data_IF_938620999487
#
_entry.id   IF_938620999487
#
_cell.length_a   1.000
_cell.length_b   1.000
_cell.length_c   1.000
_cell.angle_alpha   90.00
_cell.angle_beta   90.00
_cell.angle_gamma   90.00
#
_symmetry.space_group_name_H-M   'P 1'
#
loop_
_entity.id
_entity.type
_entity.pdbx_description
1 polymer ?
#
# COMPACT_ATOMS: atom_id res chain seq x y z
N UNK A 1 11.30 16.99 37.33
CA UNK A 1 11.55 16.92 35.99
C UNK A 1 11.22 18.25 34.92
N UNK A 2 12.58 18.62 34.41
CA UNK A 2 12.46 19.79 33.98
C UNK A 2 11.77 19.42 32.27
N UNK A 3 10.86 19.92 31.73
CA UNK A 3 9.86 19.88 30.75
C UNK A 3 11.25 20.51 29.73
N UNK A 4 11.54 19.66 28.96
CA UNK A 4 13.09 20.28 27.77
C UNK A 4 12.18 21.03 26.90
N UNK A 5 11.86 22.14 27.25
CA UNK A 5 11.00 23.18 25.94
C UNK A 5 11.91 23.03 24.73
N UNK A 6 11.66 22.24 23.51
CA UNK A 6 11.53 22.67 21.98
C UNK A 6 12.08 23.59 21.49
N UNK A 7 13.16 24.27 21.73
CA UNK A 7 13.41 25.68 21.00
C UNK A 7 14.00 25.59 19.45
N UNK A 8 13.17 24.75 18.85
CA UNK A 8 13.33 24.64 17.22
C UNK A 8 12.48 25.69 16.28
N UNK A 9 12.94 25.49 15.18
CA UNK A 9 12.35 26.04 14.07
C UNK A 9 11.01 25.59 14.30
N UNK A 10 9.73 26.86 13.64
CA UNK A 10 8.30 25.65 13.52
C UNK A 10 8.35 24.55 13.17
N UNK A 11 8.91 23.97 12.20
CA UNK A 11 9.16 23.24 11.28
C UNK A 11 9.77 22.03 12.08
N UNK A 12 10.67 22.12 12.79
CA UNK A 12 11.16 21.42 13.73
C UNK A 12 10.28 20.81 14.87
N UNK A 13 9.39 21.82 15.76
CA UNK A 13 8.16 22.07 16.56
C UNK A 13 7.05 20.88 16.20
N UNK A 14 6.81 21.11 14.70
CA UNK A 14 5.80 20.69 13.46
C UNK A 14 6.11 19.09 14.17
N UNK A 15 7.62 18.70 13.23
CA UNK A 15 7.63 17.52 13.57
C UNK A 15 7.63 16.63 14.26
N UNK A 16 8.51 17.34 15.77
CA UNK A 16 8.39 16.80 16.84
C UNK A 16 6.62 16.09 17.24
N UNK A 17 5.81 17.26 17.21
CA UNK A 17 4.59 16.81 17.55
C UNK A 17 3.94 15.58 16.98
N UNK A 18 3.88 15.85 15.71
CA UNK A 18 3.78 14.54 14.82
C UNK A 18 4.35 13.14 15.03
N UNK A 19 5.26 13.18 15.31
CA UNK A 19 5.92 12.05 15.92
C UNK A 19 4.94 11.55 16.90
N UNK A 20 5.44 12.29 18.07
CA UNK A 20 4.57 12.48 19.33
C UNK A 20 3.13 11.97 19.29
N UNK A 21 2.46 12.70 17.82
CA UNK A 21 1.17 12.22 18.22
C UNK A 21 1.07 10.59 17.03
N UNK A 22 1.94 10.31 16.69
CA UNK A 22 2.27 8.72 16.07
C UNK A 22 2.33 7.45 17.22
N UNK A 23 3.20 8.37 18.03
CA UNK A 23 3.31 7.51 19.44
C UNK A 23 2.23 6.97 20.09
N UNK A 24 1.37 7.91 20.50
CA UNK A 24 0.45 8.26 20.98
C UNK A 24 -0.83 7.67 20.54
N UNK A 25 -1.05 7.52 19.04
CA UNK A 25 -2.09 6.71 18.63
C UNK A 25 -1.69 5.48 18.14
N UNK A 26 -0.45 5.01 18.35
CA UNK A 26 -0.19 3.51 18.43
C UNK A 26 -0.17 3.03 19.95
N UNK A 27 0.26 3.57 21.01
CA UNK A 27 -0.38 3.05 22.00
C UNK A 27 -1.78 3.37 22.47
N UNK A 28 -2.10 4.23 22.75
CA UNK A 28 -3.58 4.19 22.91
C UNK A 28 -4.94 4.44 21.93
N UNK A 29 -4.17 4.09 20.59
CA UNK A 29 -5.47 3.93 19.27
C UNK A 29 -5.83 5.57 19.25
N UNK A 30 -6.60 5.94 17.91
CA UNK A 30 -6.75 7.25 17.29
C UNK A 30 -7.87 7.79 18.84
N UNK A 31 -8.79 6.90 18.90
CA UNK A 31 -10.47 7.07 19.55
C UNK A 31 -9.80 7.99 21.06
N UNK A 32 -8.83 7.07 21.64
CA UNK A 32 -8.68 7.49 22.99
C UNK A 32 -7.46 9.02 23.25
N UNK A 33 -6.54 8.92 22.04
CA UNK A 33 -5.96 9.64 22.08
C UNK A 33 -6.33 11.34 22.46
N UNK A 34 -5.52 12.00 22.71
CA UNK A 34 -6.05 13.13 22.95
C UNK A 34 -4.57 14.51 22.63
N UNK A 35 -5.23 15.50 22.24
CA UNK A 35 -4.76 16.88 22.32
C UNK A 35 -3.48 17.22 23.14
N UNK A 36 -4.31 16.61 24.57
CA UNK A 36 -3.46 17.09 25.58
C UNK A 36 -2.55 15.57 25.51
N UNK A 37 -2.64 14.79 25.86
CA UNK A 37 -1.58 13.41 25.63
C UNK A 37 -0.59 13.67 24.42
N UNK A 38 -0.84 14.35 23.91
CA UNK A 38 0.33 14.16 22.12
C UNK A 38 1.14 16.00 22.87
N UNK A 39 0.42 16.79 23.41
CA UNK A 39 1.05 18.11 23.92
C UNK A 39 1.86 17.63 24.83
N UNK A 40 1.66 16.75 25.77
CA UNK A 40 2.46 16.22 26.95
C UNK A 40 3.63 15.09 26.33
N UNK A 41 3.65 14.55 25.53
CA UNK A 41 4.54 13.72 24.95
C UNK A 41 5.73 14.24 24.30
N UNK A 42 5.32 15.70 23.46
CA UNK A 42 6.10 16.37 22.67
C UNK A 42 6.71 17.24 23.69
N UNK A 43 6.54 17.25 24.92
CA UNK A 43 7.04 18.42 25.99
C UNK A 43 6.76 19.97 25.81
N UNK A 44 5.42 20.07 25.30
CA UNK A 44 4.74 21.23 25.37
C UNK A 44 3.54 21.81 26.03
N UNK A 45 3.12 22.68 25.99
CA UNK A 45 1.44 22.97 26.54
C UNK A 45 0.53 22.53 25.59
N UNK A 46 -0.89 22.16 26.04
CA UNK A 46 -1.89 22.07 25.61
C UNK A 46 -2.00 23.68 25.17
N UNK A 47 -2.04 24.35 24.76
CA UNK A 47 -2.41 25.90 24.56
C UNK A 47 -1.31 25.73 23.44
N UNK A 48 -0.12 25.39 23.37
CA UNK A 48 1.09 25.37 22.31
C UNK A 48 0.83 24.40 21.22
N UNK A 49 0.18 23.13 21.38
CA UNK A 49 -0.03 22.32 19.98
C UNK A 49 -1.23 23.33 19.54
N UNK A 50 -1.92 23.92 19.72
CA UNK A 50 -2.88 24.29 18.89
C UNK A 50 -2.63 25.66 18.23
N UNK A 51 -1.51 25.84 18.38
CA UNK A 51 -0.71 26.84 17.25
C UNK A 51 -0.08 26.32 15.73
N UNK A 52 0.12 24.79 16.05
CA UNK A 52 0.59 23.64 14.96
C UNK A 52 -0.70 23.23 14.17
N UNK A 53 -1.87 22.97 14.72
CA UNK A 53 -2.93 21.91 14.41
C UNK A 53 -4.08 22.12 15.01
N UNK A 54 -5.25 21.93 14.24
CA UNK A 54 -6.08 22.49 14.74
C UNK A 54 -6.87 21.21 15.38
N UNK A 55 -6.30 20.45 15.57
CA UNK A 55 -6.38 18.72 16.03
C UNK A 55 -6.12 17.85 15.43
N UNK A 56 -6.37 16.41 15.82
CA UNK A 56 -5.75 15.02 15.84
C UNK A 56 -6.32 14.79 14.61
N UNK A 57 -6.88 15.11 13.90
CA UNK A 57 -7.53 14.51 12.81
C UNK A 57 -6.61 14.99 11.43
N UNK A 58 -6.05 16.55 11.96
CA UNK A 58 -5.15 17.00 10.91
C UNK A 58 -3.84 16.60 11.21
N UNK A 59 -3.19 16.16 12.31
CA UNK A 59 -2.14 14.96 12.69
C UNK A 59 -2.23 13.82 12.03
N UNK A 60 -3.16 13.54 11.88
CA UNK A 60 -3.50 11.91 11.53
C UNK A 60 -3.25 11.71 10.12
N UNK A 61 -4.09 12.93 9.48
CA UNK A 61 -3.97 13.23 8.01
C UNK A 61 -2.47 13.37 7.25
N UNK A 62 -2.01 14.22 8.39
CA UNK A 62 -0.77 14.58 7.86
C UNK A 62 0.11 13.17 7.97
N UNK A 63 0.54 13.03 8.82
CA UNK A 63 1.37 11.61 9.04
C UNK A 63 0.71 10.50 8.19
N UNK A 64 -0.59 10.20 7.90
CA UNK A 64 -0.87 9.13 6.88
C UNK A 64 -0.56 9.71 5.23
N UNK A 65 -0.57 11.06 5.23
CA UNK A 65 -0.24 11.72 4.16
C UNK A 65 1.34 11.29 3.52
N UNK A 66 2.54 11.39 4.68
CA UNK A 66 3.70 11.34 4.50
C UNK A 66 3.79 9.30 4.37
N UNK A 67 2.99 9.05 4.52
CA UNK A 67 3.36 7.36 4.32
C UNK A 67 2.53 6.40 3.20
N UNK A 68 1.71 7.78 2.93
CA UNK A 68 0.59 7.57 1.30
C UNK A 68 1.81 8.25 0.29
N UNK A 69 2.33 9.16 0.47
CA UNK A 69 3.52 9.08 -0.37
C UNK A 69 4.52 8.19 -0.57
N UNK A 70 4.95 7.86 0.37
CA UNK A 70 6.03 6.46 -0.14
C UNK A 70 5.33 5.47 -1.05
N UNK A 71 4.14 4.93 -0.54
CA UNK A 71 2.93 4.08 -1.23
C UNK A 71 3.32 4.94 -2.85
N UNK A 72 2.80 5.92 -3.29
CA UNK A 72 3.10 6.88 -4.21
C UNK A 72 4.19 6.50 -5.07
N UNK A 73 5.16 7.01 -4.27
CA UNK A 73 6.61 6.94 -4.96
C UNK A 73 7.24 4.95 -5.48
N UNK A 74 6.49 4.09 -4.63
CA UNK A 74 6.80 2.55 -4.74
C UNK A 74 5.58 2.13 -5.73
N UNK A 75 4.37 3.13 -6.26
CA UNK A 75 3.35 2.49 -7.40
C UNK A 75 4.20 3.54 -8.52
N UNK A 76 4.66 4.49 -8.44
CA UNK A 76 5.19 5.29 -9.45
C UNK A 76 6.36 5.12 -10.20
N UNK A 77 7.05 4.19 -9.68
CA UNK A 77 8.33 3.31 -9.76
C UNK A 77 7.60 2.08 -10.83
N UNK A 78 6.64 1.66 -10.62
CA UNK A 78 5.75 0.43 -11.39
C UNK A 78 5.38 1.48 -12.32
N UNK A 79 3.94 2.34 -12.32
CA UNK A 79 3.99 2.93 -13.13
C UNK A 79 4.59 3.37 -14.59
N UNK A 80 6.00 3.54 -14.25
CA UNK A 80 7.52 3.91 -14.96
C UNK A 80 7.71 2.61 -15.79
N UNK A 81 7.62 1.72 -15.33
CA UNK A 81 8.20 0.43 -16.21
C UNK A 81 7.43 0.19 -17.54
N UNK A 82 8.78 0.33 -18.64
CA UNK A 82 8.48 0.71 -19.77
C UNK A 82 8.48 -1.05 -20.72
N UNK A 83 7.47 -1.82 -20.92
CA UNK A 83 7.21 -3.03 -20.70
C UNK A 83 7.63 -3.22 -22.29
N UNK A 84 7.52 -2.17 -23.40
CA UNK A 84 8.28 -2.48 -24.67
C UNK A 84 9.86 -2.66 -24.93
N UNK A 85 10.49 -2.16 -23.75
CA UNK A 85 11.77 -2.74 -23.62
C UNK A 85 12.51 -3.97 -23.07
N UNK A 86 11.21 -4.80 -22.72
CA UNK A 86 11.38 -6.10 -22.22
C UNK A 86 11.38 -6.93 -23.39
N UNK A 87 12.70 -8.12 -22.97
CA UNK A 87 12.17 -9.41 -23.96
C UNK A 87 10.94 -10.40 -23.45
N UNK A 88 10.54 -11.49 -23.87
CA UNK A 88 9.39 -11.39 -23.93
C UNK A 88 9.80 -12.58 -22.52
N UNK A 89 10.51 -12.87 -21.88
CA UNK A 89 10.74 -13.70 -20.81
C UNK A 89 11.14 -12.79 -19.44
N UNK A 90 11.64 -11.48 -19.83
CA UNK A 90 11.36 -10.71 -18.92
C UNK A 90 10.09 -10.36 -18.75
N UNK A 91 9.43 -10.01 -19.45
CA UNK A 91 7.87 -9.41 -19.67
C UNK A 91 6.95 -10.60 -18.83
N UNK A 92 7.10 -11.66 -19.03
CA UNK A 92 5.95 -13.50 -18.02
C UNK A 92 6.96 -12.78 -16.21
N UNK A 93 8.00 -12.61 -16.55
CA UNK A 93 8.90 -13.08 -15.07
C UNK A 93 7.85 -11.22 -13.84
N UNK A 94 7.78 -10.29 -14.96
CA UNK A 94 7.37 -9.03 -14.02
C UNK A 94 6.22 -9.45 -12.43
N UNK A 95 4.98 -10.03 -13.41
CA UNK A 95 4.16 -10.66 -12.63
C UNK A 95 4.74 -11.14 -11.20
N UNK A 96 5.71 -12.07 -11.44
CA UNK A 96 6.16 -12.84 -10.24
C UNK A 96 7.67 -12.37 -9.24
N UNK A 97 8.03 -11.66 -9.89
CA UNK A 97 8.91 -10.84 -9.50
C UNK A 97 9.16 -10.00 -8.64
N UNK A 98 7.52 -8.76 -9.23
CA UNK A 98 7.87 -7.38 -8.94
C UNK A 98 7.01 -7.25 -7.71
N UNK A 99 5.43 -7.28 -8.08
CA UNK A 99 4.89 -6.85 -7.01
C UNK A 99 4.63 -7.08 -6.25
N UNK A 100 4.93 -8.27 -5.20
CA UNK A 100 4.64 -9.41 -4.04
C UNK A 100 5.79 -9.01 -3.34
N UNK A 101 7.07 -9.05 -3.74
CA UNK A 101 8.48 -8.56 -2.96
C UNK A 101 7.97 -6.91 -2.73
N UNK A 102 7.40 -5.88 -3.17
CA UNK A 102 7.44 -4.46 -3.06
C UNK A 102 6.13 -4.39 -2.17
N UNK A 103 5.30 -5.06 -1.90
CA UNK A 103 3.92 -4.62 -1.50
C UNK A 103 4.66 -5.10 -0.35
N UNK A 104 5.78 -6.23 0.61
CA UNK A 104 5.76 -6.76 1.72
C UNK A 104 6.91 -5.61 2.30
N UNK A 105 7.74 -4.90 1.46
CA UNK A 105 8.99 -4.15 1.89
C UNK A 105 7.87 -2.83 2.29
N UNK A 106 7.26 -2.58 1.53
CA UNK A 106 6.24 -1.18 2.18
C UNK A 106 5.22 -1.48 3.21
N UNK A 107 4.74 -2.09 2.94
CA UNK A 107 3.66 -2.74 4.77
C UNK A 107 5.14 -3.16 5.68
N UNK A 108 5.78 -3.77 5.65
CA UNK A 108 7.07 -3.98 7.00
C UNK A 108 7.70 -2.56 7.36
N UNK A 109 7.94 -1.35 6.65
CA UNK A 109 7.87 -0.04 7.06
C UNK A 109 7.05 0.58 7.64
N UNK A 110 5.46 0.11 7.47
CA UNK A 110 4.41 0.70 8.25
C UNK A 110 3.82 0.29 8.41
N UNK A 111 3.40 -0.99 8.83
CA UNK A 111 2.62 -1.82 9.15
C UNK A 111 1.66 -1.14 10.67
N UNK A 112 2.44 -0.46 11.39
CA UNK A 112 1.47 -0.40 12.55
C UNK A 112 0.72 0.50 12.24
N UNK A 113 0.97 1.43 11.05
CA UNK A 113 0.32 2.72 10.67
C UNK A 113 -0.63 2.11 9.61
N UNK A 114 -1.07 1.12 9.29
CA UNK A 114 -1.65 0.61 8.31
C UNK A 114 -2.58 0.20 8.80
N UNK A 115 -2.38 -0.59 10.40
CA UNK A 115 -2.83 -1.45 11.30
C UNK A 115 -4.18 -0.34 12.10
N UNK A 116 -3.18 0.73 12.33
CA UNK A 116 -4.06 1.64 13.43
C UNK A 116 -5.19 2.48 11.96
N UNK A 117 -4.67 2.81 10.98
CA UNK A 117 -5.52 3.36 9.52
C UNK A 117 -6.72 2.29 9.23
N UNK A 118 -6.61 1.11 9.59
CA UNK A 118 -7.72 0.22 9.01
C UNK A 118 -8.67 -0.23 10.82
N UNK A 119 -8.19 0.07 11.72
CA UNK A 119 -8.91 -0.07 12.82
C UNK A 119 -10.12 1.26 13.05
N UNK A 120 -9.36 2.44 13.05
CA UNK A 120 -9.58 3.40 13.61
C UNK A 120 -10.09 4.49 12.92
N UNK A 121 -10.20 4.40 11.82
CA UNK A 121 -10.22 5.02 10.42
C UNK A 121 -11.67 6.09 10.48
N UNK A 122 -12.00 7.30 10.29
CA UNK A 122 -13.04 7.38 9.62
C UNK A 122 -13.76 7.22 8.51
N UNK A 123 -13.32 6.48 8.15
CA UNK A 123 -13.25 6.24 6.59
C UNK A 123 -12.53 7.23 5.61
N UNK A 124 -11.97 8.18 5.65
CA UNK A 124 -11.88 9.12 4.88
C UNK A 124 -10.21 8.75 4.23
N UNK A 125 -9.46 8.37 4.87
CA UNK A 125 -7.63 8.31 4.55
C UNK A 125 -7.88 6.73 4.27
N UNK A 126 -8.92 5.70 4.74
CA UNK A 126 -8.17 4.36 3.80
C UNK A 126 -9.31 4.72 2.36
N UNK A 127 -10.46 5.37 2.65
CA UNK A 127 -11.17 5.42 0.90
C UNK A 127 -9.89 5.85 -0.13
N UNK A 128 -9.45 7.23 0.55
CA UNK A 128 -8.45 7.93 -0.35
C UNK A 128 -7.16 6.85 -1.10
N UNK A 129 -6.94 6.15 0.06
CA UNK A 129 -5.67 4.95 -0.27
C UNK A 129 -6.22 3.96 -1.14
N UNK A 130 -7.16 3.29 -0.87
CA UNK A 130 -7.74 2.34 -1.68
C UNK A 130 -8.35 2.47 -2.86
N UNK A 131 -8.59 4.41 -3.31
CA UNK A 131 -9.16 4.56 -4.36
C UNK A 131 -7.66 4.64 -5.35
N UNK A 132 -6.43 4.96 -4.88
CA UNK A 132 -4.98 5.81 -5.19
C UNK A 132 -4.22 4.54 -5.64
N UNK A 133 -4.58 2.60 -4.63
CA UNK A 133 -4.06 1.45 -4.41
C UNK A 133 -4.78 1.11 -6.14
N UNK A 134 -6.10 1.02 -6.47
CA UNK A 134 -6.70 0.41 -7.07
C UNK A 134 -6.49 0.80 -8.69
N UNK A 135 -6.71 1.95 -8.59
CA UNK A 135 -6.26 2.81 -9.85
C UNK A 135 -4.67 2.61 -10.58
N UNK A 136 -4.20 2.90 -9.57
CA UNK A 136 -2.55 2.36 -9.85
C UNK A 136 -2.15 1.21 -10.72
N UNK A 137 -2.68 0.32 -9.56
CA UNK A 137 -2.46 -1.18 -9.40
C UNK A 137 -3.10 -1.75 -10.75
N UNK A 138 -4.52 -1.38 -11.20
CA UNK A 138 -5.67 -1.28 -12.44
C UNK A 138 -4.24 -0.78 -13.92
N UNK A 139 -3.94 0.41 -13.82
CA UNK A 139 -3.27 0.70 -14.38
C UNK A 139 -2.40 0.25 -15.16
N UNK A 140 -1.71 0.14 -14.03
CA UNK A 140 -0.02 -0.79 -14.17
C UNK A 140 -0.63 -2.55 -15.12
N UNK A 141 -1.52 -3.10 -14.52
CA UNK A 141 -1.81 -4.18 -15.02
C UNK A 141 -2.92 -3.97 -16.60
N UNK A 142 -3.66 -2.65 -16.52
CA UNK A 142 -3.81 -2.72 -18.43
C UNK A 142 -2.58 -2.69 -19.53
N UNK A 143 -1.96 -2.38 -18.99
CA UNK A 143 -0.48 -1.45 -19.49
C UNK A 143 0.06 -3.06 -19.85
N UNK A 144 0.92 -3.45 -18.75
CA UNK A 144 0.97 -5.24 -19.18
C UNK A 144 0.51 -5.87 -19.83
N UNK A 145 -0.87 -6.44 -19.59
CA UNK A 145 -2.21 -7.28 -20.45
C UNK A 145 -2.11 -6.74 -21.63
N UNK A 146 -1.76 -5.73 -22.09
CA UNK A 146 -2.18 -4.67 -23.59
C UNK A 146 -0.56 -5.46 -24.26
N UNK A 147 0.64 -5.59 -23.38
CA UNK A 147 1.68 -5.39 -23.71
C UNK A 147 1.75 -6.73 -24.53
N UNK A 148 1.56 -7.97 -23.60
CA UNK A 148 1.24 -9.49 -23.40
C UNK A 148 0.80 -9.12 -24.76
N UNK A 149 -0.68 -9.15 -25.04
CA UNK A 149 -1.33 -9.12 -26.26
C UNK A 149 -0.97 -8.81 -27.75
N UNK A 150 -0.81 -7.55 -27.59
CA UNK A 150 0.02 -7.19 -28.92
C UNK A 150 1.85 -7.96 -29.08
N UNK A 151 2.17 -8.39 -28.25
CA UNK A 151 3.23 -9.55 -28.93
C UNK A 151 2.26 -10.74 -29.15
N UNK A 152 1.50 -10.78 -29.00
CA UNK A 152 0.97 -12.55 -29.18
C UNK A 152 1.17 -13.55 -27.87
N UNK A 153 1.33 -13.29 -27.06
CA UNK A 153 2.11 -13.72 -25.16
C UNK A 153 0.56 -14.46 -24.99
N UNK A 154 -0.30 -13.28 -24.71
CA UNK A 154 -1.78 -13.53 -24.35
C UNK A 154 -2.21 -13.38 -25.70
N UNK A 155 -3.33 -14.39 -25.59
CA UNK A 155 -4.53 -14.43 -26.91
C UNK A 155 -6.12 -13.87 -26.87
N UNK A 156 -6.18 -13.58 -25.72
CA UNK A 156 -7.29 -12.63 -25.49
C UNK A 156 -7.23 -12.01 -24.04
N UNK A 157 -8.11 -10.61 -24.63
CA UNK A 157 -7.93 -9.46 -23.53
C UNK A 157 -8.70 -9.37 -22.80
N UNK A 158 -8.98 -9.31 -21.01
CA UNK A 158 -9.60 -9.16 -19.80
C UNK A 158 -10.45 -7.66 -20.23
N UNK A 159 -11.36 -7.27 -20.19
CA UNK A 159 -11.66 -6.11 -19.84
C UNK A 159 -11.14 -5.06 -18.57
N UNK A 160 -11.37 -4.09 -18.96
CA UNK A 160 -10.76 -3.02 -18.26
C UNK A 160 -11.43 -3.29 -16.38
N UNK A 161 -12.59 -3.32 -16.39
CA UNK A 161 -13.90 -3.87 -15.47
C UNK A 161 -13.19 -5.12 -14.78
N UNK A 162 -12.86 -6.25 -16.00
CA UNK A 162 -12.38 -7.58 -14.84
C UNK A 162 -10.78 -7.21 -14.30
N UNK A 163 -9.96 -6.48 -14.82
CA UNK A 163 -8.63 -5.76 -14.06
C UNK A 163 -8.74 -4.76 -12.77
N UNK A 164 -9.94 -4.16 -12.86
CA UNK A 164 -10.61 -3.42 -11.62
C UNK A 164 -10.44 -4.14 -10.67
N UNK A 165 -11.62 -5.23 -10.92
CA UNK A 165 -11.88 -6.50 -10.05
C UNK A 165 -11.10 -7.23 -9.35
N UNK A 166 -10.19 -7.45 -10.11
CA UNK A 166 -8.63 -8.23 -9.96
C UNK A 166 -7.56 -7.61 -8.50
N UNK A 167 -7.51 -5.97 -9.43
CA UNK A 167 -6.94 -5.03 -8.14
C UNK A 167 -8.02 -4.49 -6.86
N UNK A 168 -8.62 -4.65 -7.21
CA UNK A 168 -9.50 -5.16 -5.95
C UNK A 168 -9.78 -5.90 -5.02
N UNK A 169 -9.58 -7.53 -5.41
CA UNK A 169 -9.44 -8.68 -4.50
C UNK A 169 -8.31 -8.33 -4.08
N UNK A 170 -6.85 -8.38 -4.72
CA UNK A 170 -5.73 -7.65 -4.47
C UNK A 170 -5.38 -7.10 -3.35
N UNK A 171 -5.90 -6.03 -3.19
CA UNK A 171 -6.30 -4.77 -2.45
C UNK A 171 -6.76 -5.47 -0.62
N UNK A 172 -8.03 -6.32 -1.10
CA UNK A 172 -8.87 -6.65 -0.32
C UNK A 172 -7.81 -7.78 0.81
N UNK A 173 -6.79 -8.37 0.10
CA UNK A 173 -5.84 -9.53 0.80
C UNK A 173 -4.91 -8.52 1.30
N UNK A 174 -4.11 -7.78 0.73
CA UNK A 174 -3.64 -6.92 1.64
C UNK A 174 -4.52 -5.73 2.88
N UNK A 175 -5.65 -5.52 2.96
CA UNK A 175 -5.94 -5.64 3.96
C UNK A 175 -6.33 -6.56 4.63
N UNK A 176 -6.35 -7.55 4.79
CA UNK A 176 -6.57 -8.48 5.59
C UNK A 176 -5.05 -9.07 6.23
N UNK A 177 -3.95 -8.83 5.47
CA UNK A 177 -2.43 -8.76 6.17
C UNK A 177 -2.61 -7.70 7.33
N UNK A 178 -2.80 -6.30 7.02
CA UNK A 178 -3.05 -5.46 7.89
C UNK A 178 -3.99 -5.57 9.50
N UNK A 179 -4.90 -5.91 9.12
CA UNK A 179 -5.85 -6.42 9.90
C UNK A 179 -5.97 -7.45 11.36
N UNK A 180 -4.85 -8.18 10.99
CA UNK A 180 -4.16 -9.75 11.71
C UNK A 180 -3.39 -8.54 12.50
N UNK A 181 -4.06 -8.82 13.67
CA UNK A 181 -3.63 -8.81 15.35
C UNK A 181 -2.31 -9.70 15.25
N UNK A 182 -1.25 -10.44 14.94
CA UNK A 182 -0.76 -11.30 14.60
C UNK A 182 0.52 -10.32 13.74
N UNK A 183 0.25 -9.57 13.38
CA UNK A 183 0.83 -9.19 11.97
C UNK A 183 1.42 -7.18 13.09
N UNK A 184 0.61 -6.71 13.63
CA UNK A 184 0.51 -5.77 14.38
C UNK A 184 2.22 -5.22 14.20
N UNK A 185 3.88 -5.87 14.48
CA UNK A 185 5.15 -5.88 14.60
C UNK A 185 5.77 -6.02 13.39
N UNK A 186 4.77 -6.20 12.46
CA UNK A 186 5.70 -6.51 10.83
C UNK A 186 4.84 -8.30 11.03
N UNK A 187 5.17 -8.64 9.75
CA UNK A 187 4.17 -9.74 8.81
C UNK A 187 5.17 -11.16 8.94
N UNK A 188 4.03 -11.84 9.74
CA UNK A 188 4.40 -13.02 10.19
C UNK A 188 4.66 -14.20 8.98
N UNK A 189 6.12 -14.91 9.11
CA UNK A 189 6.27 -16.10 7.98
C UNK A 189 4.87 -16.78 7.17
N UNK A 190 4.06 -17.31 8.74
CA UNK A 190 2.62 -17.83 7.83
C UNK A 190 2.31 -17.12 6.92
N UNK A 191 1.80 -15.44 7.56
CA UNK A 191 0.86 -14.71 6.71
C UNK A 191 1.87 -14.08 5.21
N UNK A 192 2.75 -14.45 5.31
CA UNK A 192 3.59 -14.28 4.22
C UNK A 192 3.67 -15.32 3.11
N UNK A 193 3.44 -16.55 3.63
CA UNK A 193 3.59 -17.69 2.90
C UNK A 193 1.76 -17.82 2.33
N UNK A 194 0.83 -17.55 3.39
CA UNK A 194 -0.68 -17.96 2.67
C UNK A 194 -1.22 -16.53 2.11
N UNK A 195 -0.19 -15.53 1.96
CA UNK A 195 -0.55 -14.33 0.56
C UNK A 195 0.31 -14.88 -0.53
N UNK A 196 1.24 -15.28 -0.56
CA UNK A 196 1.69 -15.84 -1.18
C UNK A 196 1.37 -16.86 -2.01
N UNK A 197 0.96 -17.84 -1.26
CA UNK A 197 0.34 -19.06 -2.43
C UNK A 197 -1.46 -18.16 -3.13
N UNK A 198 -2.01 -17.39 -2.24
CA UNK A 198 -3.30 -16.53 -2.32
C UNK A 198 -3.04 -16.17 -4.03
N UNK A 199 -2.24 -15.29 -4.08
CA UNK A 199 -1.44 -14.48 -5.10
C UNK A 199 -1.11 -15.75 -6.00
N UNK A 200 -0.27 -16.37 -6.36
CA UNK A 200 -0.29 -17.21 -6.90
C UNK A 200 -1.29 -17.92 -7.60
N UNK A 201 -2.44 -18.66 -6.99
CA UNK A 201 -3.77 -18.76 -7.53
C UNK A 201 -4.16 -17.92 -8.88
N UNK A 202 -4.36 -16.78 -8.15
CA UNK A 202 -5.24 -15.38 -8.53
C UNK A 202 -3.80 -15.22 -10.03
N UNK A 203 -2.58 -14.95 -10.04
CA UNK A 203 -1.97 -15.14 -10.82
C UNK A 203 -2.22 -15.72 -12.20
N UNK A 204 -2.25 -17.44 -11.73
CA UNK A 204 -2.48 -18.84 -12.51
C UNK A 204 -3.95 -18.41 -13.09
N UNK A 205 -5.20 -17.51 -12.63
CA UNK A 205 -6.34 -17.63 -13.07
C UNK A 205 -6.05 -16.38 -13.82
N UNK A 206 -5.54 -15.30 -13.57
CA UNK A 206 -5.15 -14.18 -14.63
C UNK A 206 -4.65 -14.78 -16.14
N UNK A 207 -3.87 -15.83 -15.84
CA UNK A 207 -3.21 -16.22 -17.22
C UNK A 207 -3.89 -16.79 -18.04
N UNK A 208 -4.72 -17.90 -17.31
CA UNK A 208 -5.53 -18.69 -17.83
C UNK A 208 -6.92 -17.93 -18.41
N UNK A 209 -7.02 -16.86 -18.02
CA UNK A 209 -8.11 -16.10 -18.46
C UNK A 209 -7.67 -15.00 -19.70
N UNK A 210 -6.20 -14.74 -19.66
CA UNK A 210 -5.68 -14.19 -21.01
C UNK A 210 -5.17 -15.31 -21.71
N UNK A 211 -5.02 -16.10 -21.49
CA UNK A 211 -4.87 -17.75 -22.52
C UNK A 211 -3.18 -17.50 -23.20
N UNK A 212 -2.67 -17.61 -22.02
CA UNK A 212 -0.87 -17.61 -21.99
C UNK A 212 -0.50 -18.94 -22.25
N UNK A 213 0.74 -18.87 -23.20
CA UNK A 213 0.56 -20.54 -23.45
C UNK A 213 -0.32 -21.26 -24.27
N UNK A 214 -1.19 -20.60 -24.60
CA UNK A 214 -1.63 -21.62 -25.53
C UNK A 214 -1.50 -21.85 -27.19
N UNK A 215 -0.38 -21.25 -27.53
CA UNK A 215 0.55 -21.97 -29.34
C UNK A 215 0.93 -23.50 -28.95
N UNK A 216 1.03 -24.70 -28.16
CA UNK A 216 1.63 -25.52 -28.24
C UNK A 216 0.25 -26.59 -28.28
N UNK A 217 -0.14 -27.05 -29.79
CA UNK A 217 -0.44 -28.20 -30.35
C UNK A 217 -1.35 -27.54 -31.24
N UNK A 218 -1.11 -26.94 -32.41
CA UNK A 218 -1.29 -26.53 -33.80
C UNK A 218 -0.34 -27.43 -34.84
N UNK A 219 -0.10 -28.58 -34.34
CA UNK A 219 0.71 -29.96 -35.19
C UNK A 219 -0.49 -30.58 -36.47
N UNK A 220 -0.71 -29.72 -37.41
CA UNK A 220 -1.40 -30.11 -38.38
C UNK A 220 -0.64 -31.41 -38.86
N UNK A 221 -1.31 -32.64 -38.64
CA UNK A 221 -1.39 -33.70 -39.09
C UNK A 221 -2.10 -33.77 -40.50
N UNK A 222 -1.02 -34.07 -41.72
CA UNK A 222 -1.46 -33.79 -43.04
C UNK A 222 -0.96 -35.73 -43.05
#
# INVERSE_FOLDING_TARGET
>A
MEVAIIRGSTKETRAAILKSAMEVFLEVGYQEASMRKIAARAGITAGAIYKHFSGKEEMFDEIFEESGRKLMEVTESMIGIDFTAMSDDELLNVLYSRVSVQIFDMLEGDMQLFHMLLKNDSGKCLEKFRSIYIERSAGFAIKYYDELYKRGIATRKLSERTVYMLSLAEFSMVCEIIADDTCQSGITPEMKIAFMEAMNVLLHGIEAGLQIGGKTNGKKEN
#
